data_IF_830686751639
#
_entry.id   IF_830686751639
#
_cell.length_a   1.000
_cell.length_b   1.000
_cell.length_c   1.000
_cell.angle_alpha   90.00
_cell.angle_beta   90.00
_cell.angle_gamma   90.00
#
_symmetry.space_group_name_H-M   'P 1'
#
loop_
_entity.id
_entity.type
_entity.pdbx_description
1 polymer ?
#
# COMPACT_ATOMS: atom_id res chain seq x y z
N UNK A 1 -56.66 57.44 -17.95
CA UNK A 1 -55.92 57.62 -16.70
C UNK A 1 -56.05 56.67 -15.96
N UNK A 2 -54.78 56.18 -15.46
CA UNK A 2 -54.51 55.78 -14.30
C UNK A 2 -54.55 54.34 -14.37
N UNK A 3 -54.00 52.64 -14.30
CA UNK A 3 -52.66 52.40 -13.81
C UNK A 3 -52.98 51.51 -12.51
N UNK A 4 -52.68 50.52 -12.87
CA UNK A 4 -52.08 49.05 -11.89
C UNK A 4 -53.14 48.29 -11.49
N UNK A 5 -53.06 46.83 -12.44
CA UNK A 5 -51.53 45.82 -11.90
C UNK A 5 -52.29 44.74 -11.56
N UNK A 6 -51.83 43.58 -12.56
CA UNK A 6 -52.49 42.39 -11.97
C UNK A 6 -51.33 41.48 -10.75
N UNK A 7 -51.68 40.61 -10.28
CA UNK A 7 -50.78 39.81 -9.22
C UNK A 7 -49.55 38.68 -10.37
N UNK A 8 -48.76 38.91 -9.93
CA UNK A 8 -47.79 37.90 -10.76
C UNK A 8 -47.82 36.61 -10.08
N UNK A 9 -48.16 35.84 -11.15
CA UNK A 9 -48.21 34.06 -11.07
C UNK A 9 -46.21 33.78 -10.81
N UNK A 10 -45.76 33.18 -9.72
CA UNK A 10 -44.73 32.73 -9.62
C UNK A 10 -44.83 31.55 -9.94
N UNK A 11 -44.38 30.76 -11.00
CA UNK A 11 -43.89 29.94 -11.36
C UNK A 11 -42.36 29.49 -10.96
N UNK A 12 -42.50 29.06 -9.95
CA UNK A 12 -40.77 28.25 -9.71
C UNK A 12 -41.14 26.86 -10.08
N UNK A 13 -40.36 26.89 -11.33
CA UNK A 13 -40.19 26.03 -11.83
C UNK A 13 -38.97 24.73 -11.10
N UNK A 14 -39.04 23.92 -10.27
CA UNK A 14 -38.10 23.17 -9.58
C UNK A 14 -38.63 21.72 -9.58
N UNK A 15 -38.12 20.88 -10.41
CA UNK A 15 -37.59 19.74 -10.83
C UNK A 15 -36.77 19.27 -11.87
N UNK A 16 -35.78 18.51 -11.03
CA UNK A 16 -34.68 17.29 -11.77
C UNK A 16 -33.80 17.63 -12.58
N UNK A 17 -32.81 17.85 -12.00
CA UNK A 17 -31.48 17.81 -12.12
C UNK A 17 -31.37 16.17 -11.34
N UNK A 18 -31.19 15.15 -12.87
CA UNK A 18 -30.93 14.04 -12.40
C UNK A 18 -30.23 13.24 -13.87
N UNK A 19 -28.72 13.15 -13.52
CA UNK A 19 -27.84 12.64 -12.69
C UNK A 19 -26.27 12.77 -12.91
N UNK A 20 -25.76 13.25 -11.73
CA UNK A 20 -24.51 12.63 -11.44
C UNK A 20 -23.63 11.41 -12.10
N UNK A 21 -23.02 11.33 -12.80
CA UNK A 21 -22.39 10.39 -13.63
C UNK A 21 -20.82 10.00 -12.59
N UNK A 22 -20.87 10.14 -11.46
CA UNK A 22 -19.99 9.38 -10.36
C UNK A 22 -19.92 8.10 -10.98
N UNK A 23 -19.10 7.71 -11.87
CA UNK A 23 -18.35 6.57 -11.75
C UNK A 23 -17.82 6.32 -10.41
N UNK A 24 -18.21 5.26 -9.73
CA UNK A 24 -17.06 5.30 -8.57
C UNK A 24 -15.73 4.46 -8.96
N UNK A 25 -14.89 5.56 -9.60
CA UNK A 25 -13.54 4.40 -9.25
C UNK A 25 -13.82 3.48 -8.18
N UNK A 26 -13.59 2.10 -8.52
CA UNK A 26 -13.67 0.90 -7.44
C UNK A 26 -12.08 1.05 -6.65
N UNK A 27 -11.94 2.18 -5.59
CA UNK A 27 -10.99 1.98 -4.90
C UNK A 27 -11.28 0.68 -4.09
N UNK A 28 -10.23 -0.14 -4.12
CA UNK A 28 -10.01 -1.40 -3.30
C UNK A 28 -10.19 -0.75 -1.83
N UNK A 29 -10.88 -1.92 -1.39
CA UNK A 29 -10.80 -1.08 0.27
C UNK A 29 -9.23 -1.54 0.58
N UNK A 30 -8.44 -1.40 1.72
CA UNK A 30 -8.08 -1.62 2.32
C UNK A 30 -7.90 -3.12 2.91
N UNK A 31 -7.15 -4.07 2.63
CA UNK A 31 -7.55 -5.77 2.85
C UNK A 31 -8.59 -6.31 1.82
N UNK A 32 -9.34 -5.46 1.24
CA UNK A 32 -10.25 -6.39 0.38
C UNK A 32 -9.95 -7.39 -0.67
N UNK A 33 -9.55 -8.86 0.30
CA UNK A 33 -9.75 -9.66 -0.27
C UNK A 33 -10.53 -10.29 -1.44
N UNK A 34 -11.99 -10.59 -1.33
CA UNK A 34 -12.75 -10.40 -2.51
C UNK A 34 -12.47 -9.95 -3.98
N UNK A 35 -12.14 -8.91 -3.89
CA UNK A 35 -12.11 -8.43 -4.87
C UNK A 35 -10.73 -7.76 -5.54
N UNK A 36 -9.87 -7.59 -4.33
CA UNK A 36 -8.45 -7.29 -4.57
C UNK A 36 -6.98 -8.09 -3.68
N UNK A 37 -7.60 -9.29 -4.13
CA UNK A 37 -6.75 -10.33 -3.42
C UNK A 37 -5.90 -9.56 -2.31
N UNK A 38 -6.31 -9.12 -1.37
CA UNK A 38 -5.97 -8.74 -0.31
C UNK A 38 -4.63 -7.62 -0.15
N UNK A 39 -4.64 -6.82 -1.56
CA UNK A 39 -3.75 -5.93 -2.07
C UNK A 39 -2.41 -6.85 -1.73
N UNK A 40 -2.17 -7.94 -1.99
CA UNK A 40 -0.99 -8.81 -2.28
C UNK A 40 -0.23 -8.90 -3.78
N UNK A 41 0.76 -8.48 -3.91
CA UNK A 41 1.12 -8.44 -4.92
C UNK A 41 2.16 -9.49 -5.68
N UNK A 42 3.03 -10.29 -4.47
CA UNK A 42 3.22 -11.35 -4.57
C UNK A 42 3.15 -12.59 -3.89
N UNK A 43 3.61 -13.61 -4.41
CA UNK A 43 3.12 -15.61 -3.52
C UNK A 43 3.96 -15.00 -2.31
N UNK A 44 5.24 -14.28 -2.00
CA UNK A 44 5.67 -14.18 -0.56
C UNK A 44 6.28 -12.43 -0.56
N UNK A 45 6.99 -12.20 0.28
CA UNK A 45 7.76 -10.94 0.50
C UNK A 45 7.74 -9.98 -0.75
N UNK A 46 7.35 -9.08 -1.39
CA UNK A 46 8.06 -8.64 -2.08
C UNK A 46 8.81 -8.15 -2.32
N UNK A 47 9.75 -8.92 -3.73
CA UNK A 47 11.12 -8.37 -4.19
C UNK A 47 11.70 -6.83 -4.19
N UNK A 48 10.86 -6.21 -4.28
CA UNK A 48 11.41 -4.78 -4.71
C UNK A 48 11.31 -3.55 -3.49
N UNK A 49 11.42 -2.72 -3.66
CA UNK A 49 10.81 -1.58 -3.01
C UNK A 49 10.16 -1.12 -3.01
N UNK A 50 8.75 -0.91 -2.09
CA UNK A 50 7.46 0.05 -2.42
C UNK A 50 8.01 0.94 -1.79
N UNK A 51 7.06 2.59 -2.56
CA UNK A 51 7.01 3.42 -1.77
C UNK A 51 5.61 3.94 -1.89
N UNK A 52 4.86 4.36 -0.52
CA UNK A 52 3.39 4.76 -0.96
C UNK A 52 2.87 5.61 0.40
N UNK A 53 2.00 5.65 0.44
CA UNK A 53 1.11 6.20 1.75
C UNK A 53 0.35 5.45 2.63
N UNK A 54 0.61 5.65 4.22
CA UNK A 54 -0.27 4.10 4.74
C UNK A 54 -1.95 4.73 4.81
N UNK A 55 -2.40 3.63 4.20
CA UNK A 55 -4.37 4.01 4.32
C UNK A 55 -4.55 3.32 5.37
N UNK A 56 -4.16 2.09 5.83
CA UNK A 56 -4.59 1.54 6.74
C UNK A 56 -3.41 0.45 7.70
N UNK A 57 -3.49 0.16 8.35
CA UNK A 57 -3.07 -0.70 9.78
C UNK A 57 -4.39 -1.75 9.78
N UNK A 58 -3.55 -3.45 9.66
CA UNK A 58 -4.51 -4.16 9.59
C UNK A 58 -4.35 -4.26 11.21
N UNK A 59 -6.00 -4.56 12.07
CA UNK A 59 -6.36 -5.59 13.32
C UNK A 59 -5.49 -7.03 13.09
N UNK A 60 -5.70 -7.29 14.51
CA UNK A 60 -5.47 -8.68 14.20
C UNK A 60 -6.62 -9.88 13.68
N UNK A 61 -8.03 -9.10 13.45
CA UNK A 61 -9.08 -10.23 12.94
C UNK A 61 -8.92 -10.18 11.05
N UNK A 62 -8.07 -8.80 10.94
CA UNK A 62 -7.61 -8.40 9.27
C UNK A 62 -6.48 -9.18 8.91
N UNK A 63 -5.94 -9.33 10.20
CA UNK A 63 -4.22 -9.96 9.36
C UNK A 63 -4.44 -11.20 9.22
N UNK A 64 -5.78 -12.02 10.12
CA UNK A 64 -6.05 -12.97 10.19
C UNK A 64 -6.46 -13.71 8.94
N UNK A 65 -7.71 -13.29 8.39
CA UNK A 65 -8.10 -12.84 6.76
C UNK A 65 -7.30 -13.12 6.09
N UNK A 66 -6.33 -12.24 5.81
CA UNK A 66 -5.38 -11.81 4.80
C UNK A 66 -4.62 -13.07 5.21
N UNK A 67 -3.86 -13.03 6.18
CA UNK A 67 -3.19 -14.79 6.04
C UNK A 67 -4.27 -16.17 5.96
N UNK A 68 -5.70 -16.41 6.45
CA UNK A 68 -5.82 -17.63 5.61
C UNK A 68 -6.19 -17.07 4.26
N UNK A 69 -6.95 -16.00 3.54
CA UNK A 69 -6.85 -15.88 2.12
C UNK A 69 -5.68 -16.10 0.97
N UNK A 70 -4.66 -15.79 1.55
CA UNK A 70 -2.98 -15.74 1.52
C UNK A 70 -2.82 -17.60 0.94
N UNK A 71 -2.89 -18.01 1.83
CA UNK A 71 -2.79 -19.67 1.99
C UNK A 71 -3.84 -20.40 1.13
N UNK A 72 -4.96 -20.24 0.94
CA UNK A 72 -6.11 -20.78 0.33
C UNK A 72 -5.58 -20.48 -1.02
N UNK A 73 -5.29 -19.17 -1.96
CA UNK A 73 -4.60 -18.79 -2.50
C UNK A 73 -3.37 -19.59 -3.22
N UNK A 74 -2.42 -20.58 -2.32
CA UNK A 74 -1.13 -20.92 -2.73
C UNK A 74 0.16 -19.59 -2.61
N UNK A 75 -0.26 -18.33 -1.96
CA UNK A 75 0.36 -17.60 -1.27
C UNK A 75 1.15 -17.94 -0.30
N UNK A 76 2.25 -17.52 0.00
CA UNK A 76 3.24 -18.18 1.54
C UNK A 76 3.03 -19.73 1.94
N UNK A 77 3.21 -20.29 0.69
CA UNK A 77 2.76 -21.74 1.07
C UNK A 77 4.09 -22.34 2.03
N UNK A 78 5.42 -21.98 2.01
CA UNK A 78 6.22 -22.56 3.39
C UNK A 78 5.87 -21.90 4.58
N UNK A 79 4.59 -21.10 4.76
CA UNK A 79 3.87 -20.61 5.99
C UNK A 79 3.46 -22.09 6.65
N UNK A 80 2.88 -22.13 7.73
CA UNK A 80 2.67 -23.29 8.67
C UNK A 80 0.80 -22.94 8.16
N UNK A 81 -0.10 -23.57 8.12
CA UNK A 81 -1.46 -23.72 7.66
C UNK A 81 -2.67 -22.90 8.63
N UNK A 82 -2.02 -23.43 9.69
CA UNK A 82 -2.94 -22.82 11.16
C UNK A 82 -3.19 -21.40 11.81
N UNK A 83 -2.01 -20.75 11.53
CA UNK A 83 -1.80 -19.20 11.35
C UNK A 83 -1.58 -19.28 12.89
N UNK A 84 -0.89 -19.87 13.55
CA UNK A 84 -0.71 -20.24 15.30
C UNK A 84 0.43 -18.71 15.70
N UNK A 85 0.18 -17.80 16.17
CA UNK A 85 0.66 -16.98 16.34
C UNK A 85 0.91 -15.73 15.34
N UNK A 86 0.47 -16.12 14.66
CA UNK A 86 0.72 -15.14 13.37
C UNK A 86 0.59 -13.48 13.67
N UNK A 87 -0.60 -13.29 14.29
CA UNK A 87 -1.12 -11.93 14.59
C UNK A 87 -0.62 -11.54 15.81
N UNK A 88 0.11 -12.27 16.67
CA UNK A 88 0.89 -11.67 17.41
C UNK A 88 2.00 -11.45 17.48
N UNK A 89 2.47 -11.84 15.92
CA UNK A 89 3.73 -11.91 15.40
C UNK A 89 4.46 -10.97 14.11
N UNK A 90 3.18 -10.84 13.52
CA UNK A 90 2.85 -10.36 12.27
C UNK A 90 1.86 -8.70 12.49
N UNK A 91 2.39 -7.82 12.05
CA UNK A 91 1.42 -6.52 11.72
C UNK A 91 1.41 -6.31 10.06
N UNK A 92 0.69 -6.01 9.45
CA UNK A 92 0.20 -5.72 8.23
C UNK A 92 -0.32 -3.68 7.71
N UNK A 93 0.44 -3.45 6.33
CA UNK A 93 0.09 -2.12 6.37
C UNK A 93 -0.82 -1.85 4.79
N UNK A 94 -1.70 -1.37 4.86
CA UNK A 94 -1.92 -1.34 3.34
C UNK A 94 -1.53 -0.13 2.80
N UNK A 95 -1.06 0.40 2.09
CA UNK A 95 -0.29 1.11 0.95
C UNK A 95 -0.98 1.41 -0.05
N UNK A 96 -1.46 3.23 0.11
CA UNK A 96 -1.60 3.31 -1.19
C UNK A 96 -0.55 3.99 -2.58
N UNK A 97 -1.11 3.26 -3.52
CA UNK A 97 0.35 3.59 -4.75
C UNK A 97 -0.61 4.66 -5.87
N UNK A 98 -0.36 5.19 -6.39
CA UNK A 98 -1.07 6.24 -7.45
C UNK A 98 -0.51 5.27 -8.89
N UNK A 99 -1.31 4.64 -9.31
CA UNK A 99 -0.86 3.93 -10.96
C UNK A 99 -1.74 4.63 -12.23
N UNK A 100 -0.78 5.27 -12.87
CA UNK A 100 -1.14 6.05 -14.27
C UNK A 100 -1.10 5.03 -15.36
N UNK A 101 -2.60 4.46 -16.17
CA UNK A 101 -3.12 3.66 -17.13
C UNK A 101 -3.88 4.74 -17.98
N UNK A 102 -3.29 4.93 -19.24
CA UNK A 102 -4.13 5.27 -20.57
C UNK A 102 -4.56 7.00 -19.94
N UNK A 103 -3.76 7.43 -19.29
CA UNK A 103 -4.07 8.90 -19.18
C UNK A 103 -5.32 9.28 -18.05
N UNK A 104 -5.92 8.01 -17.03
CA UNK A 104 -6.13 8.14 -15.83
C UNK A 104 -5.11 7.19 -14.83
N UNK A 105 -5.50 8.59 -13.28
CA UNK A 105 -4.41 7.66 -12.34
C UNK A 105 -6.11 7.27 -11.39
N UNK A 106 -5.59 6.27 -11.30
CA UNK A 106 -6.05 5.10 -10.27
C UNK A 106 -5.03 4.96 -8.86
N UNK A 107 -5.43 5.14 -7.46
CA UNK A 107 -4.82 4.29 -6.59
C UNK A 107 -5.13 2.84 -6.16
N UNK A 108 -3.80 2.02 -5.77
CA UNK A 108 -4.52 0.93 -5.59
C UNK A 108 -3.60 0.65 -4.18
N UNK A 109 -4.08 -0.15 -3.37
CA UNK A 109 -4.12 -0.59 -2.21
C UNK A 109 -3.21 -1.99 -1.94
N UNK A 110 -2.05 -2.13 -1.74
CA UNK A 110 -1.09 -2.69 -1.41
C UNK A 110 -0.79 -3.13 -0.17
N UNK A 111 -0.91 -4.27 0.05
CA UNK A 111 -0.73 -4.64 1.26
C UNK A 111 1.43 -5.75 1.69
N UNK A 112 1.32 -4.89 2.79
CA UNK A 112 2.58 -5.02 3.10
C UNK A 112 3.37 -5.37 4.64
N UNK A 113 4.19 -6.22 4.81
CA UNK A 113 4.39 -6.57 6.64
C UNK A 113 5.68 -6.52 7.05
N UNK A 114 5.10 -6.31 8.25
CA UNK A 114 6.60 -6.43 8.97
C UNK A 114 5.82 -7.14 10.59
N UNK A 115 7.52 -7.17 11.41
CA UNK A 115 7.04 -8.00 13.03
C UNK A 115 6.12 -6.61 13.50
N UNK A 116 4.94 -7.36 14.41
CA UNK A 116 4.18 -6.40 15.49
C UNK A 116 5.14 -5.68 16.53
N UNK A 117 6.51 -6.48 16.81
CA UNK A 117 7.06 -5.44 17.57
C UNK A 117 7.82 -4.41 16.97
N UNK A 118 8.24 -4.26 15.55
CA UNK A 118 8.83 -3.38 14.79
C UNK A 118 8.07 -2.12 14.83
N UNK A 119 6.14 -2.47 14.87
CA UNK A 119 5.50 -1.93 14.77
C UNK A 119 5.18 -1.20 16.04
N UNK A 120 5.19 -1.27 16.74
CA UNK A 120 4.86 -1.14 18.40
C UNK A 120 6.21 -0.56 19.15
N UNK A 121 7.21 -0.26 18.34
CA UNK A 121 8.12 0.22 18.84
C UNK A 121 8.38 1.39 18.60
N UNK A 122 7.47 1.67 16.72
CA UNK A 122 7.59 3.04 16.55
C UNK A 122 6.38 3.11 15.59
N UNK A 123 5.07 2.40 16.13
CA UNK A 123 3.63 2.88 15.19
C UNK A 123 3.62 3.83 13.93
N UNK A 124 3.48 3.51 13.12
CA UNK A 124 3.27 3.86 11.81
C UNK A 124 1.64 3.91 11.25
N UNK A 125 1.25 5.87 11.28
CA UNK A 125 0.33 6.03 11.57
C UNK A 125 -0.60 6.23 9.95
N UNK A 126 -1.56 6.27 9.62
CA UNK A 126 -2.03 6.43 8.46
C UNK A 126 -2.32 7.75 7.94
N UNK A 127 -1.54 8.37 6.84
CA UNK A 127 -1.52 8.95 6.07
C UNK A 127 -0.03 9.25 5.82
N UNK A 128 0.87 8.43 6.68
CA UNK A 128 2.35 8.50 6.46
C UNK A 128 2.74 8.26 5.51
N UNK A 129 4.48 8.48 5.18
CA UNK A 129 4.77 7.87 3.84
C UNK A 129 5.78 6.68 4.15
N UNK A 130 5.70 5.84 3.53
CA UNK A 130 7.07 4.58 3.96
C UNK A 130 7.46 4.20 2.91
N UNK A 131 8.37 3.42 3.37
CA UNK A 131 9.54 2.55 2.45
C UNK A 131 8.95 1.23 2.80
N UNK A 132 8.87 0.31 2.05
CA UNK A 132 8.80 -1.24 2.53
C UNK A 132 10.22 -1.73 1.33
N UNK A 133 10.90 -2.64 1.95
CA UNK A 133 11.86 -3.33 1.74
C UNK A 133 11.76 -4.48 2.18
N UNK A 134 12.42 -5.71 1.24
CA UNK A 134 12.26 -7.26 1.62
C UNK A 134 13.48 -7.61 2.57
N UNK A 135 13.34 -7.83 3.38
CA UNK A 135 14.37 -8.55 4.28
C UNK A 135 15.21 -9.45 3.38
N UNK A 136 15.48 -10.21 2.73
CA UNK A 136 15.82 -11.11 1.82
C UNK A 136 17.11 -10.26 1.49
N UNK A 137 16.59 -9.22 0.95
CA UNK A 137 17.87 -8.45 0.56
C UNK A 137 18.58 -7.14 1.09
N UNK A 138 18.02 -6.94 2.28
CA UNK A 138 18.37 -6.03 3.22
C UNK A 138 19.68 -6.98 3.99
N UNK A 139 20.45 -7.57 3.53
CA UNK A 139 21.10 -8.72 4.20
C UNK A 139 20.39 -9.52 5.20
N UNK A 140 19.71 -10.83 4.68
CA UNK A 140 19.14 -11.59 5.67
C UNK A 140 20.37 -12.02 6.33
N UNK A 141 20.78 -11.05 7.03
CA UNK A 141 21.36 -11.04 8.80
C UNK A 141 20.86 -12.01 9.65
N UNK A 142 21.53 -13.29 9.56
CA UNK A 142 20.88 -13.99 10.50
C UNK A 142 20.78 -13.76 11.60
N UNK A 143 21.51 -12.91 12.32
CA UNK A 143 21.36 -11.92 13.57
C UNK A 143 20.59 -11.31 14.09
N UNK A 144 19.94 -10.73 12.86
CA UNK A 144 18.81 -9.91 12.56
C UNK A 144 17.84 -10.55 13.48
N UNK A 145 17.44 -11.57 12.52
CA UNK A 145 16.45 -12.76 12.02
C UNK A 145 16.28 -13.27 13.26
N UNK A 146 17.13 -14.35 13.55
CA UNK A 146 17.52 -14.94 15.10
C UNK A 146 17.37 -14.14 16.48
N UNK A 147 17.06 -12.46 16.06
CA UNK A 147 17.22 -11.75 17.12
C UNK A 147 15.33 -11.46 17.44
N UNK A 148 14.61 -11.40 16.25
CA UNK A 148 13.18 -10.92 15.77
C UNK A 148 12.67 -12.37 16.31
N UNK A 149 13.28 -13.50 16.08
CA UNK A 149 12.24 -14.45 15.70
C UNK A 149 12.92 -15.50 16.95
N UNK A 150 13.74 -15.08 17.79
CA UNK A 150 14.29 -15.74 18.85
C UNK A 150 14.47 -17.08 18.68
N UNK A 151 14.81 -17.49 17.43
CA UNK A 151 15.08 -19.32 16.84
C UNK A 151 13.72 -19.96 16.96
N UNK A 152 13.04 -19.26 17.31
CA UNK A 152 11.62 -19.83 17.04
C UNK A 152 11.10 -20.39 15.65
N UNK A 153 11.07 -21.87 15.53
CA UNK A 153 11.10 -22.62 14.17
C UNK A 153 9.73 -21.30 13.34
N UNK A 154 8.64 -21.22 14.12
CA UNK A 154 7.38 -20.51 13.51
C UNK A 154 7.58 -19.74 13.09
N UNK A 155 7.89 -18.81 13.98
CA UNK A 155 8.28 -17.37 13.63
C UNK A 155 9.52 -17.33 12.37
N UNK A 156 10.32 -18.27 12.55
CA UNK A 156 11.41 -17.92 11.50
C UNK A 156 10.92 -17.85 10.25
N UNK A 157 9.46 -19.09 10.01
CA UNK A 157 8.50 -19.74 8.70
C UNK A 157 7.87 -18.23 8.41
N UNK A 158 6.85 -17.43 9.36
CA UNK A 158 6.63 -15.80 9.03
C UNK A 158 7.52 -15.40 8.36
N UNK A 159 8.75 -14.98 8.53
CA UNK A 159 10.03 -14.40 8.21
C UNK A 159 9.94 -14.09 6.62
N UNK A 160 9.60 -15.02 6.29
CA UNK A 160 9.86 -14.58 4.82
C UNK A 160 8.67 -13.88 4.17
N UNK A 161 7.45 -13.59 4.61
CA UNK A 161 6.52 -12.72 4.36
C UNK A 161 7.14 -11.07 4.88
N UNK A 162 7.49 -11.03 5.34
CA UNK A 162 7.94 -9.73 6.11
C UNK A 162 9.02 -8.51 5.14
N UNK A 163 8.77 -7.77 5.49
CA UNK A 163 10.03 -6.44 4.92
C UNK A 163 9.96 -5.54 6.32
N UNK A 164 11.43 -4.90 5.81
CA UNK A 164 11.94 -3.79 6.79
C UNK A 164 10.56 -2.60 6.46
N UNK A 165 10.01 -1.99 7.59
CA UNK A 165 9.32 -1.16 6.45
C UNK A 165 10.13 0.32 7.46
N UNK A 166 10.40 1.55 7.11
CA UNK A 166 10.50 2.63 7.45
C UNK A 166 9.58 3.86 7.32
N UNK A 167 9.30 4.91 7.96
CA UNK A 167 8.69 5.76 7.86
C UNK A 167 9.82 6.95 7.17
N UNK A 168 9.48 7.57 6.17
CA UNK A 168 9.77 8.51 5.67
C UNK A 168 9.58 10.04 5.70
N UNK A 169 7.94 10.02 5.64
CA UNK A 169 7.38 11.23 6.40
C UNK A 169 6.55 11.09 7.58
N UNK A 170 5.65 11.95 7.82
CA UNK A 170 5.10 11.85 8.90
C UNK A 170 3.66 12.13 8.55
N UNK A 171 2.90 11.96 8.73
CA UNK A 171 1.21 12.11 8.32
C UNK A 171 1.08 13.44 7.93
N UNK A 172 0.59 14.93 7.17
CA UNK A 172 0.80 15.85 6.69
C UNK A 172 1.51 16.56 6.55
N UNK A 173 3.13 15.99 6.77
CA UNK A 173 4.04 17.05 6.13
C UNK A 173 4.28 17.11 4.67
N UNK A 174 3.47 17.64 4.00
CA UNK A 174 3.27 18.08 2.80
C UNK A 174 4.65 18.66 1.65
N UNK A 175 5.70 19.40 2.79
CA UNK A 175 6.89 19.07 2.20
C UNK A 175 7.83 18.01 1.72
N UNK A 176 7.94 17.16 3.04
CA UNK A 176 8.23 15.77 3.10
C UNK A 176 7.81 15.30 1.63
N UNK A 177 6.42 14.99 1.66
CA UNK A 177 5.56 14.02 0.85
C UNK A 177 5.99 14.42 -0.51
N UNK A 178 6.18 15.99 -0.65
CA UNK A 178 6.91 16.27 -2.29
C UNK A 178 7.93 15.47 -2.84
N UNK A 179 8.57 15.23 -1.57
CA UNK A 179 10.41 14.96 -2.47
C UNK A 179 10.58 13.20 -3.09
N UNK A 180 9.33 12.49 -2.31
CA UNK A 180 9.47 10.77 -2.70
C UNK A 180 8.67 10.96 -3.62
N UNK A 181 8.72 10.14 -4.74
CA UNK A 181 7.93 9.27 -5.66
C UNK A 181 7.59 8.22 -5.36
N UNK A 182 6.07 7.88 -5.15
CA UNK A 182 5.28 6.71 -4.47
C UNK A 182 5.46 5.50 -6.19
N UNK A 183 5.50 4.40 -5.55
CA UNK A 183 5.88 3.39 -6.96
C UNK A 183 6.13 2.12 -6.40
N UNK A 184 6.11 1.10 -7.04
CA UNK A 184 7.55 -0.05 -7.02
C UNK A 184 8.86 0.05 -7.63
N UNK A 185 9.58 -0.07 -7.13
CA UNK A 185 11.15 -0.20 -7.46
C UNK A 185 12.01 -0.94 -7.63
N UNK A 186 12.82 -1.61 -8.60
CA UNK A 186 13.53 -2.27 -8.70
C UNK A 186 14.78 -2.31 -7.78
N UNK A 187 14.94 -3.13 -6.26
CA UNK A 187 15.85 -2.88 -5.53
C UNK A 187 17.33 -2.54 -5.96
N UNK A 188 17.77 -2.94 -6.90
CA UNK A 188 19.35 -2.94 -7.59
C UNK A 188 19.53 -1.47 -8.34
N UNK A 189 18.34 -1.03 -9.26
CA UNK A 189 18.85 -0.17 -10.25
C UNK A 189 18.16 0.87 -9.74
N UNK A 190 16.82 1.18 -8.88
CA UNK A 190 15.92 1.77 -8.50
C UNK A 190 14.85 2.48 -9.76
N UNK A 191 14.98 1.39 -10.69
CA UNK A 191 14.02 1.78 -11.64
C UNK A 191 12.59 1.55 -11.14
N UNK A 192 11.71 2.39 -11.62
CA UNK A 192 10.41 2.39 -11.10
C UNK A 192 9.55 0.75 -12.80
N UNK A 193 9.21 0.01 -11.80
CA UNK A 193 8.12 -0.77 -12.43
C UNK A 193 7.09 -0.48 -12.26
N UNK A 194 6.38 -1.30 -13.34
CA UNK A 194 5.00 -1.62 -13.08
C UNK A 194 4.47 -2.36 -11.78
N UNK A 195 3.44 -1.36 -11.18
CA UNK A 195 3.30 -1.68 -9.84
C UNK A 195 2.75 -3.53 -10.02
N UNK A 196 2.03 -4.26 -11.01
CA UNK A 196 1.17 -5.59 -11.02
C UNK A 196 1.87 -7.14 -11.14
N UNK A 197 2.43 -5.99 -12.59
CA UNK A 197 3.48 -7.09 -13.54
C UNK A 197 4.78 -7.11 -13.08
N UNK A 198 5.35 -6.06 -11.91
CA UNK A 198 7.18 -5.85 -11.71
C UNK A 198 7.95 -5.63 -12.96
N UNK A 199 7.52 -5.92 -13.91
CA UNK A 199 8.44 -5.63 -15.32
C UNK A 199 8.72 -4.17 -15.42
N UNK A 200 9.67 -3.65 -15.72
CA UNK A 200 10.26 -2.36 -15.99
C UNK A 200 9.12 -1.05 -16.55
N UNK A 201 9.05 0.07 -16.26
CA UNK A 201 7.43 0.88 -16.84
C UNK A 201 9.00 1.50 -17.89
N UNK A 202 8.33 1.69 -19.13
CA UNK A 202 8.89 2.29 -19.95
C UNK A 202 8.76 3.94 -19.76
N UNK A 203 10.49 4.48 -19.69
CA UNK A 203 10.22 5.83 -19.00
C UNK A 203 9.85 6.49 -18.30
N UNK A 204 9.61 5.49 -17.14
CA UNK A 204 9.57 5.21 -15.64
C UNK A 204 10.87 6.27 -14.76
N UNK A 205 10.26 6.47 -13.61
CA UNK A 205 11.33 7.32 -12.76
C UNK A 205 12.24 6.39 -12.31
N UNK A 206 13.20 7.01 -12.33
CA UNK A 206 14.81 6.11 -11.28
C UNK A 206 14.67 6.58 -9.89
N UNK A 207 14.80 6.19 -8.94
CA UNK A 207 15.20 6.54 -7.44
C UNK A 207 16.77 5.75 -7.69
N UNK A 208 17.15 6.72 -6.70
CA UNK A 208 18.40 6.43 -5.58
C UNK A 208 17.78 5.50 -4.68
N UNK A 209 18.38 4.31 -4.74
CA UNK A 209 17.65 3.24 -3.88
C UNK A 209 18.16 3.40 -2.33
N UNK A 210 19.15 4.47 -1.84
CA UNK A 210 19.58 4.47 -0.43
C UNK A 210 18.87 5.54 0.15
N UNK A 211 18.75 6.84 -0.84
CA UNK A 211 17.93 7.81 -0.68
C UNK A 211 16.75 7.76 -0.81
N UNK A 212 16.52 7.51 -1.58
CA UNK A 212 14.85 6.61 -2.36
C UNK A 212 14.35 8.24 -2.88
N UNK A 213 15.09 9.05 -3.14
CA UNK A 213 14.92 10.00 -3.68
C UNK A 213 15.05 9.86 -5.72
N UNK A 214 14.13 10.47 -6.11
CA UNK A 214 14.38 10.85 -8.23
C UNK A 214 15.82 11.32 -7.94
N UNK A 215 16.37 10.13 -9.07
CA UNK A 215 17.53 10.74 -10.33
C UNK A 215 17.14 11.39 -10.63
N UNK A 216 18.22 12.66 -11.17
CA UNK A 216 17.90 13.18 -12.37
C UNK A 216 18.16 12.38 -13.45
N UNK A 217 16.88 12.67 -14.73
CA UNK A 217 17.42 11.45 -16.18
C UNK A 217 18.97 11.87 -16.64
N UNK A 218 19.86 11.45 -17.30
CA UNK A 218 20.71 11.81 -17.61
C UNK A 218 20.18 12.37 -18.81
N UNK A 219 20.91 13.56 -19.65
CA UNK A 219 20.53 14.29 -20.25
C UNK A 219 20.92 13.46 -21.45
#
# INVERSE_FOLDING_TARGET
MEIFSRPQTMTAAALLWIALFIAPSALALPFDCPHNHCGLLTKQSPPDILVGQVEAVATSKQTLQVFHWARDHHFWHNVPADAQGYPAFVTLLSLSIPVTKDGHTNRHSVTVAMTREEYESGPILPGAVIRYAPHAFYGNNAAYRNARTQHDPLKESYWWTLGCIAQLCAPNDSQCLARYSPGRFDWHSGAQLDLMSGTPTPNGIVIDTLTLLPKPRPR
#
